data_IF_766810711102
#
_entry.id   IF_766810711102
#
_cell.length_a   1.000
_cell.length_b   1.000
_cell.length_c   1.000
_cell.angle_alpha   90.00
_cell.angle_beta   90.00
_cell.angle_gamma   90.00
#
_symmetry.space_group_name_H-M   'P 1'
#
loop_
_entity.id
_entity.type
_entity.pdbx_description
1 polymer ?
#
# COMPACT_ATOMS: atom_id res chain seq x y z
N UNK A 1 -6.62 5.80 -15.28
CA UNK A 1 -6.40 7.00 -16.24
C UNK A 1 -5.04 6.56 -16.37
N UNK A 2 -4.30 7.56 -17.60
CA UNK A 2 -2.72 7.69 -18.16
C UNK A 2 -2.57 9.00 -17.58
N UNK A 3 -1.45 9.14 -16.92
CA UNK A 3 -1.26 10.64 -16.78
C UNK A 3 -0.25 10.96 -17.48
N UNK A 4 0.21 11.70 -18.19
CA UNK A 4 1.16 12.50 -19.36
C UNK A 4 2.09 13.65 -17.95
N UNK A 5 3.12 13.28 -17.84
CA UNK A 5 4.15 14.30 -17.69
C UNK A 5 4.88 14.56 -18.68
N UNK A 6 5.03 15.95 -19.05
CA UNK A 6 5.82 16.70 -19.66
C UNK A 6 7.16 16.67 -19.43
N UNK A 7 7.84 15.55 -20.85
CA UNK A 7 9.35 16.03 -21.45
C UNK A 7 10.66 16.18 -20.18
N UNK A 8 11.28 14.69 -20.51
CA UNK A 8 12.69 14.32 -19.90
C UNK A 8 12.83 14.05 -18.43
N UNK A 9 11.93 13.40 -18.11
CA UNK A 9 11.91 12.24 -17.25
C UNK A 9 10.46 11.02 -17.40
N UNK A 10 11.22 10.03 -18.80
CA UNK A 10 10.46 8.73 -18.09
C UNK A 10 10.99 7.92 -17.05
N UNK A 11 9.98 8.08 -16.60
CA UNK A 11 9.85 7.24 -14.93
C UNK A 11 9.11 6.57 -15.28
N UNK A 12 9.45 4.98 -15.37
CA UNK A 12 8.33 4.25 -15.20
C UNK A 12 8.32 3.07 -13.56
N UNK A 13 7.34 3.43 -13.28
CA UNK A 13 7.32 2.71 -11.96
C UNK A 13 6.16 1.91 -12.05
N UNK A 14 7.19 0.33 -11.77
CA UNK A 14 6.49 -0.51 -11.80
C UNK A 14 6.07 -0.92 -9.96
N UNK A 15 4.49 -1.26 -9.37
CA UNK A 15 5.08 -1.36 -8.44
C UNK A 15 4.09 -2.93 -8.62
N UNK A 16 4.55 -3.91 -7.29
CA UNK A 16 4.06 -5.01 -7.43
C UNK A 16 3.68 -5.27 -6.09
N UNK A 17 2.91 -4.66 -4.85
CA UNK A 17 2.27 -5.12 -3.88
C UNK A 17 1.59 -5.78 -3.68
N UNK A 18 2.08 -6.75 -2.50
CA UNK A 18 1.04 -8.03 -1.97
C UNK A 18 0.31 -7.59 -0.70
N UNK A 19 -0.72 -7.44 -0.23
CA UNK A 19 -1.18 -7.31 1.15
C UNK A 19 -1.69 -8.71 1.72
N UNK A 20 -1.73 -9.33 2.75
CA UNK A 20 -2.55 -10.57 3.56
C UNK A 20 -2.77 -9.90 5.23
N UNK A 21 -3.63 -10.61 5.09
CA UNK A 21 -4.42 -9.67 6.79
C UNK A 21 -5.29 -10.44 7.18
N UNK A 22 -5.37 -10.27 8.85
CA UNK A 22 -6.39 -11.35 9.61
C UNK A 22 -6.95 -10.29 10.27
N UNK A 23 -8.90 -10.78 10.50
CA UNK A 23 -9.49 -10.05 11.13
C UNK A 23 -10.36 -11.09 12.09
N UNK A 24 -10.78 -10.24 13.56
CA UNK A 24 -11.80 -10.90 13.91
C UNK A 24 -12.90 -9.87 14.24
N UNK A 25 -13.99 -10.47 14.32
CA UNK A 25 -15.19 -9.37 15.12
C UNK A 25 -15.46 -9.51 16.38
N UNK A 26 -15.36 -8.75 16.97
CA UNK A 26 -15.19 -7.45 18.50
C UNK A 26 -16.67 -6.80 18.65
N UNK A 27 -17.48 -7.40 19.07
CA UNK A 27 -18.90 -7.17 18.53
C UNK A 27 -19.72 -6.77 17.10
N UNK A 28 -19.79 -5.49 17.58
CA UNK A 28 -20.09 -5.15 15.67
C UNK A 28 -19.05 -4.04 14.94
N UNK A 29 -17.51 -4.38 15.64
CA UNK A 29 -16.61 -4.38 14.80
C UNK A 29 -15.65 -5.70 14.53
N UNK A 30 -15.24 -5.29 12.85
CA UNK A 30 -14.22 -5.98 12.49
C UNK A 30 -12.42 -5.36 12.79
N UNK A 31 -12.08 -5.98 13.81
CA UNK A 31 -11.07 -5.68 13.77
C UNK A 31 -9.73 -6.50 13.43
N UNK A 32 -8.88 -6.14 12.50
CA UNK A 32 -7.71 -6.68 11.93
C UNK A 32 -6.38 -6.34 11.95
N UNK A 33 -5.65 -6.67 11.96
CA UNK A 33 -4.13 -6.68 10.90
C UNK A 33 -4.09 -7.05 9.59
N UNK A 34 -2.97 -6.33 8.75
CA UNK A 34 -2.51 -6.87 7.63
C UNK A 34 -1.00 -6.96 7.47
N UNK A 35 -0.11 -7.85 6.97
CA UNK A 35 1.12 -7.50 6.44
C UNK A 35 1.27 -6.73 5.06
N UNK A 36 1.48 -5.94 4.61
CA UNK A 36 1.94 -5.39 3.40
C UNK A 36 3.59 -5.84 2.71
N UNK A 37 4.13 -6.55 1.41
CA UNK A 37 5.04 -7.07 1.04
C UNK A 37 5.01 -6.13 -0.11
N UNK A 38 5.64 -5.39 -0.83
CA UNK A 38 6.15 -5.24 -2.24
C UNK A 38 7.31 -4.82 -3.17
N UNK A 39 7.80 -4.55 -4.28
CA UNK A 39 8.84 -4.63 -5.00
C UNK A 39 8.26 -3.31 -5.78
N UNK A 40 9.09 -2.47 -5.72
CA UNK A 40 8.73 -1.10 -6.77
C UNK A 40 9.96 -0.86 -7.54
N UNK A 41 9.94 -1.33 -8.97
CA UNK A 41 11.12 -0.46 -10.19
C UNK A 41 11.03 0.20 -10.89
N UNK A 42 12.11 1.30 -10.40
CA UNK A 42 11.70 2.42 -10.62
C UNK A 42 12.62 2.63 -12.01
N UNK A 43 12.19 2.45 -13.31
CA UNK A 43 13.16 2.61 -14.62
C UNK A 43 13.41 4.41 -14.88
N UNK A 44 14.78 5.02 -14.61
CA UNK A 44 15.13 6.07 -14.80
C UNK A 44 15.47 6.04 -16.09
N UNK A 45 15.79 7.92 -17.06
CA UNK A 45 16.25 7.67 -18.14
C UNK A 45 17.99 8.27 -17.55
N UNK A 46 18.40 7.77 -16.34
CA UNK A 46 19.89 7.76 -15.77
C UNK A 46 20.36 6.29 -15.06
N UNK A 47 19.24 5.64 -14.85
CA UNK A 47 19.54 4.13 -14.42
C UNK A 47 18.10 3.83 -13.62
N UNK A 48 18.71 2.04 -13.46
CA UNK A 48 17.34 1.45 -12.63
C UNK A 48 17.56 1.62 -10.89
N UNK A 49 16.31 1.79 -10.26
CA UNK A 49 15.90 1.90 -9.28
C UNK A 49 15.62 0.94 -8.22
N UNK A 50 15.78 -0.27 -7.64
CA UNK A 50 15.10 -1.17 -6.94
C UNK A 50 14.45 -1.17 -5.43
N UNK A 51 13.36 -0.95 -5.41
CA UNK A 51 12.88 -0.56 -4.21
C UNK A 51 12.25 -1.70 -3.01
N UNK A 52 12.50 -2.12 -2.13
CA UNK A 52 11.33 -3.21 -1.45
C UNK A 52 10.51 -2.07 -0.29
N UNK A 53 9.46 -2.45 -0.72
CA UNK A 53 8.73 -1.90 0.76
C UNK A 53 7.53 -2.98 1.72
N UNK A 54 7.96 -2.68 3.03
CA UNK A 54 6.92 -3.89 3.50
C UNK A 54 6.61 -2.56 4.70
N UNK A 55 5.04 -3.33 5.35
CA UNK A 55 4.38 -2.42 5.83
C UNK A 55 3.69 -3.26 6.75
N UNK A 56 3.09 -2.44 7.83
CA UNK A 56 1.78 -2.95 9.12
C UNK A 56 1.02 -2.04 8.70
N UNK A 57 -0.23 -2.83 8.66
CA UNK A 57 -1.41 -2.07 8.57
C UNK A 57 -2.35 -2.38 10.45
N UNK A 58 -2.91 -1.21 10.89
CA UNK A 58 -4.23 -1.84 11.60
C UNK A 58 -5.47 -1.16 11.33
N UNK A 59 -6.42 -2.09 10.89
CA UNK A 59 -7.80 -1.59 10.62
C UNK A 59 -9.13 -1.61 11.36
N UNK A 60 -9.90 -1.28 11.74
CA UNK A 60 -11.08 -1.13 12.18
C UNK A 60 -12.39 -0.83 11.33
N UNK A 61 -13.43 -1.81 10.78
CA UNK A 61 -14.18 -1.43 10.02
C UNK A 61 -15.94 -1.41 10.92
N UNK A 62 -16.79 -0.98 11.11
CA UNK A 62 -18.51 -1.00 11.93
C UNK A 62 -18.62 -0.80 10.90
N UNK A 63 -20.16 -2.31 10.65
CA UNK A 63 -20.98 -1.53 9.95
C UNK A 63 -22.51 -1.72 10.87
N UNK A 64 -23.08 -0.66 10.46
CA UNK A 64 -24.32 -0.65 11.44
C UNK A 64 -25.57 -1.11 11.10
N UNK A 65 -26.45 -1.25 11.15
CA UNK A 65 -27.78 -2.29 10.87
C UNK A 65 -28.66 -1.42 10.15
N UNK A 66 -28.22 0.33 9.95
CA UNK A 66 -29.44 1.07 8.57
C UNK A 66 -28.16 1.34 7.60
N UNK A 67 -27.10 -0.11 7.17
CA UNK A 67 -26.64 -0.06 6.32
C UNK A 67 -25.10 1.01 6.13
N UNK A 68 -25.05 1.88 7.09
CA UNK A 68 -24.10 2.83 7.36
C UNK A 68 -22.67 2.04 7.88
N UNK A 69 -21.64 2.60 7.30
CA UNK A 69 -20.61 1.61 7.56
C UNK A 69 -19.12 2.87 7.73
N UNK A 70 -18.73 2.35 8.89
CA UNK A 70 -17.14 3.72 9.39
C UNK A 70 -16.19 2.33 9.10
N UNK A 71 -15.39 2.54 8.54
CA UNK A 71 -13.63 2.51 8.74
C UNK A 71 -12.73 2.97 8.74
N UNK A 72 -11.89 2.32 9.42
CA UNK A 72 -10.68 3.30 9.78
C UNK A 72 -9.29 2.37 9.51
N UNK A 73 -8.28 2.61 9.02
CA UNK A 73 -7.19 2.12 9.16
C UNK A 73 -5.64 3.04 8.81
N UNK A 74 -5.08 2.66 10.00
CA UNK A 74 -3.71 2.93 10.31
C UNK A 74 -2.55 1.93 9.42
N UNK A 75 -1.71 2.50 8.71
CA UNK A 75 -0.52 1.85 7.86
C UNK A 75 0.64 2.42 8.30
N UNK A 76 1.48 1.68 8.43
CA UNK A 76 3.27 1.94 9.13
C UNK A 76 3.84 1.28 7.49
N UNK A 77 4.86 1.74 6.62
CA UNK A 77 5.27 1.78 5.99
C UNK A 77 6.78 1.72 5.86
N UNK A 78 8.11 1.02 5.87
CA UNK A 78 9.16 0.80 5.44
C UNK A 78 9.83 0.95 4.19
N UNK A 79 10.34 1.93 3.32
CA UNK A 79 10.86 2.06 2.14
C UNK A 79 11.99 1.90 2.02
N UNK A 80 12.88 0.54 1.94
CA UNK A 80 14.12 0.45 1.47
C UNK A 80 14.55 0.90 -0.13
N UNK A 81 14.88 1.69 -0.29
CA UNK A 81 16.08 2.01 -1.91
C UNK A 81 17.00 2.01 -1.39
N UNK A 82 17.64 0.98 -2.78
CA UNK A 82 19.07 0.82 -3.08
C UNK A 82 19.31 1.22 -4.51
N UNK A 83 19.73 2.52 -4.28
CA UNK A 83 20.07 3.05 -5.26
C UNK A 83 21.32 2.84 -5.76
N UNK A 84 21.79 2.20 -6.65
CA UNK A 84 23.19 2.18 -7.55
C UNK A 84 23.61 3.11 -8.62
#
# INVERSE_FOLDING_TARGET
>A
GKSKITDSAYVNQTYNMAQVGYDTLYGDWTIGGALLYGTSNSDYALGTGSGKTAGLALYGAKQYNDGRYFDVIGKVSRLKNDFT
#
